data_IF_847247306170
#
_entry.id   IF_847247306170
#
_cell.length_a   1.000
_cell.length_b   1.000
_cell.length_c   1.000
_cell.angle_alpha   90.00
_cell.angle_beta   90.00
_cell.angle_gamma   90.00
#
_symmetry.space_group_name_H-M   'P 1'
#
loop_
_entity.id
_entity.type
_entity.pdbx_description
1 polymer ?
#
# COMPACT_ATOMS: atom_id res chain seq x y z
N UNK A 1 -1.95 -0.25 -22.57
CA UNK A 1 -1.40 -1.28 -22.04
C UNK A 1 0.55 -2.24 -22.85
N UNK A 2 1.12 -1.96 -22.38
CA UNK A 2 2.60 -2.40 -22.61
C UNK A 2 3.20 -3.76 -21.59
N UNK A 3 2.61 -4.64 -22.44
CA UNK A 3 3.31 -6.43 -21.43
C UNK A 3 4.55 -6.55 -21.36
N UNK A 4 5.03 -7.14 -19.80
CA UNK A 4 6.33 -6.88 -19.78
C UNK A 4 6.86 -8.18 -20.71
N UNK A 5 8.55 -7.87 -20.79
CA UNK A 5 9.28 -8.65 -20.91
C UNK A 5 9.95 -9.46 -20.07
N UNK A 6 9.36 -10.87 -19.29
CA UNK A 6 10.30 -11.68 -18.31
C UNK A 6 10.93 -12.40 -19.56
N UNK A 7 12.17 -12.87 -18.63
CA UNK A 7 13.37 -13.72 -19.47
C UNK A 7 14.27 -12.79 -19.00
N UNK A 8 14.97 -12.77 -18.42
CA UNK A 8 16.36 -12.66 -18.16
C UNK A 8 16.67 -14.13 -18.14
N UNK A 9 16.87 -15.05 -19.10
CA UNK A 9 17.43 -16.42 -19.03
C UNK A 9 18.62 -16.30 -18.17
N UNK A 10 18.50 -18.00 -16.98
CA UNK A 10 19.28 -17.87 -15.90
C UNK A 10 20.98 -18.34 -16.95
N UNK A 11 21.87 -17.71 -17.48
CA UNK A 11 22.57 -18.16 -18.07
C UNK A 11 24.09 -18.07 -16.62
N UNK A 12 24.24 -19.10 -16.12
CA UNK A 12 25.13 -19.68 -15.21
C UNK A 12 26.48 -19.53 -15.62
N UNK A 13 26.91 -18.03 -15.25
CA UNK A 13 28.46 -17.96 -15.36
C UNK A 13 29.70 -19.17 -15.05
N UNK A 14 29.58 -20.59 -15.55
CA UNK A 14 30.31 -20.99 -15.07
C UNK A 14 32.13 -20.72 -15.41
N UNK A 15 32.29 -19.42 -14.08
CA UNK A 15 33.75 -19.32 -13.95
C UNK A 15 34.44 -20.31 -12.55
N UNK A 16 35.54 -20.97 -12.90
CA UNK A 16 35.98 -22.19 -12.18
C UNK A 16 36.79 -20.91 -11.30
N UNK A 17 36.22 -20.55 -10.04
CA UNK A 17 36.64 -19.84 -8.91
C UNK A 17 37.37 -20.94 -8.19
N UNK A 18 38.74 -20.73 -8.02
CA UNK A 18 39.89 -21.13 -7.39
C UNK A 18 39.75 -20.78 -6.07
N UNK A 19 38.74 -21.13 -5.13
CA UNK A 19 39.11 -21.27 -4.03
C UNK A 19 40.04 -21.60 -2.84
N UNK A 20 41.28 -21.79 -3.42
CA UNK A 20 41.96 -21.95 -2.33
C UNK A 20 43.19 -21.08 -1.76
N UNK A 21 42.46 -19.55 -1.95
CA UNK A 21 43.30 -18.76 -1.66
C UNK A 21 42.86 -17.87 -0.36
N UNK A 22 41.62 -19.05 0.67
CA UNK A 22 41.37 -17.82 1.53
C UNK A 22 40.89 -19.36 2.51
N UNK A 23 41.35 -20.35 2.15
CA UNK A 23 41.50 -20.97 3.56
C UNK A 23 42.78 -21.10 4.24
N UNK A 24 42.69 -20.65 5.83
CA UNK A 24 43.40 -20.91 6.77
C UNK A 24 44.64 -20.13 6.82
N UNK A 25 44.34 -19.24 7.18
CA UNK A 25 45.90 -18.74 8.90
C UNK A 25 44.84 -18.20 9.99
N UNK A 26 45.95 -18.82 10.88
CA UNK A 26 46.18 -19.16 12.16
C UNK A 26 46.23 -20.48 12.80
N UNK A 27 47.57 -20.15 13.91
CA UNK A 27 48.35 -19.24 14.50
C UNK A 27 49.27 -19.84 15.62
N UNK A 28 49.86 -19.58 15.48
CA UNK A 28 51.42 -19.78 16.54
C UNK A 28 51.44 -20.88 16.96
N UNK A 29 52.90 -20.98 17.34
CA UNK A 29 54.01 -21.81 18.45
C UNK A 29 54.64 -22.69 17.88
N UNK A 30 55.61 -23.05 18.39
CA UNK A 30 56.43 -24.19 17.98
C UNK A 30 57.84 -24.38 17.43
N UNK A 31 59.36 -24.85 18.28
CA UNK A 31 60.75 -25.31 17.52
C UNK A 31 61.01 -25.86 16.10
N UNK A 32 62.18 -25.67 15.93
CA UNK A 32 62.36 -26.74 14.74
C UNK A 32 62.82 -28.20 14.99
N UNK A 33 62.07 -28.93 14.22
CA UNK A 33 62.78 -30.02 14.06
C UNK A 33 62.85 -30.93 13.23
N UNK A 34 64.14 -31.20 12.57
CA UNK A 34 64.72 -32.34 11.43
C UNK A 34 63.57 -33.11 11.11
N UNK A 35 64.27 -33.30 9.82
CA UNK A 35 63.78 -34.91 9.23
C UNK A 35 63.62 -35.01 7.71
N UNK A 36 64.85 -35.66 7.49
CA UNK A 36 64.58 -36.46 5.71
C UNK A 36 65.47 -36.04 4.62
N UNK A 37 66.42 -36.73 4.72
CA UNK A 37 67.71 -36.34 3.25
C UNK A 37 66.84 -37.56 2.61
N UNK A 38 67.33 -37.02 0.93
CA UNK A 38 66.84 -38.23 -0.13
C UNK A 38 67.84 -37.55 -1.32
N UNK A 39 68.94 -38.02 -0.78
CA UNK A 39 70.08 -38.12 -2.06
C UNK A 39 69.73 -38.59 -3.26
N UNK A 40 70.11 -37.81 -4.65
CA UNK A 40 69.59 -37.85 -5.99
C UNK A 40 70.70 -37.25 -6.69
N UNK A 41 72.29 -37.68 -6.54
CA UNK A 41 73.51 -37.45 -6.83
C UNK A 41 73.10 -37.34 -8.51
N UNK A 42 74.06 -36.49 -9.30
CA UNK A 42 74.27 -36.65 -11.02
C UNK A 42 74.03 -34.69 -11.14
N UNK A 43 74.76 -34.03 -11.50
CA UNK A 43 76.70 -34.06 -11.94
C UNK A 43 76.89 -33.79 -13.10
N UNK A 44 77.08 -32.31 -13.44
CA UNK A 44 78.19 -31.89 -14.54
C UNK A 44 78.19 -30.17 -13.97
N UNK A 45 79.09 -30.14 -14.05
CA UNK A 45 80.17 -28.95 -13.42
C UNK A 45 80.94 -28.39 -14.53
N UNK A 46 80.22 -27.57 -15.21
CA UNK A 46 80.85 -26.78 -16.75
C UNK A 46 81.27 -25.57 -15.82
N UNK A 47 83.05 -25.49 -15.67
CA UNK A 47 83.40 -24.29 -15.13
C UNK A 47 83.64 -23.08 -15.82
N UNK A 48 82.94 -22.07 -16.22
CA UNK A 48 83.32 -20.89 -17.03
C UNK A 48 82.25 -19.80 -16.03
N UNK A 49 81.95 -19.85 -14.65
CA UNK A 49 81.53 -18.93 -13.88
C UNK A 49 83.17 -17.96 -13.16
N UNK A 50 82.94 -17.04 -14.04
CA UNK A 50 83.57 -15.86 -13.68
C UNK A 50 83.23 -15.50 -12.32
N UNK A 51 83.82 -15.79 -11.47
CA UNK A 51 83.41 -15.61 -9.96
C UNK A 51 83.28 -14.57 -9.48
N UNK A 52 81.78 -13.65 -9.08
CA UNK A 52 81.80 -12.69 -8.69
C UNK A 52 82.59 -11.73 -7.60
N UNK A 53 83.52 -10.58 -8.26
CA UNK A 53 84.46 -10.19 -7.20
C UNK A 53 83.76 -10.08 -5.92
N UNK A 54 84.25 -10.00 -4.73
CA UNK A 54 83.78 -9.51 -3.50
C UNK A 54 83.41 -7.86 -3.72
N UNK A 55 83.64 -7.33 -4.45
CA UNK A 55 82.85 -6.07 -4.65
C UNK A 55 81.92 -6.08 -5.31
N UNK A 56 81.64 -7.18 -6.05
CA UNK A 56 80.38 -7.14 -6.81
C UNK A 56 79.15 -7.67 -6.68
N UNK A 57 79.45 -8.49 -5.51
CA UNK A 57 78.54 -9.50 -4.56
C UNK A 57 78.39 -7.78 -3.41
N UNK A 58 79.27 -7.46 -2.85
CA UNK A 58 78.73 -6.10 -1.95
C UNK A 58 77.46 -5.13 -2.76
N UNK A 59 78.21 -4.86 -4.25
CA UNK A 59 77.14 -4.52 -4.85
C UNK A 59 75.51 -4.50 -5.14
N UNK A 60 75.44 -5.79 -5.16
CA UNK A 60 74.19 -7.00 -5.70
C UNK A 60 73.58 -7.10 -4.65
N UNK A 61 74.05 -7.32 -3.41
CA UNK A 61 73.28 -6.64 -2.00
C UNK A 61 73.09 -5.94 -1.82
N UNK A 62 73.54 -4.63 -1.86
CA UNK A 62 72.99 -3.14 -1.61
C UNK A 62 71.94 -3.16 -2.60
N UNK A 63 72.04 -3.47 -3.77
CA UNK A 63 70.68 -3.59 -4.87
C UNK A 63 69.66 -4.73 -4.27
N UNK A 64 69.40 -5.70 -4.24
CA UNK A 64 69.01 -6.67 -3.78
C UNK A 64 68.25 -5.64 -2.51
N UNK A 65 68.95 -5.69 -1.49
CA UNK A 65 68.47 -4.49 -0.35
C UNK A 65 67.58 -3.57 -0.90
N UNK A 66 67.45 -2.31 -1.57
CA UNK A 66 67.64 -1.42 -2.13
C UNK A 66 66.25 -2.21 -3.10
N UNK A 67 65.71 -3.12 -3.74
CA UNK A 67 64.60 -3.65 -4.15
C UNK A 67 63.92 -3.98 -3.07
N UNK A 68 64.42 -4.83 -1.88
CA UNK A 68 63.45 -5.31 -1.07
C UNK A 68 62.77 -4.23 -0.27
N UNK A 69 63.66 -3.39 -0.09
CA UNK A 69 62.97 -2.05 0.42
C UNK A 69 61.55 -1.25 -0.45
N UNK A 70 62.02 -1.02 -1.74
CA UNK A 70 61.26 -0.33 -2.99
C UNK A 70 59.69 -1.49 -2.47
N UNK A 71 60.05 -2.82 -2.41
CA UNK A 71 58.92 -3.89 -2.58
C UNK A 71 58.11 -4.03 -1.34
N UNK A 72 58.83 -3.43 -0.35
CA UNK A 72 58.31 -3.77 0.74
C UNK A 72 57.11 -2.01 0.79
N UNK A 73 57.72 -0.89 0.22
CA UNK A 73 57.16 0.14 0.44
C UNK A 73 55.53 -0.13 -0.72
N UNK A 74 55.83 -0.60 -1.60
CA UNK A 74 55.05 -0.65 -2.74
C UNK A 74 53.80 -1.83 -2.20
N UNK A 75 54.52 -2.72 -1.67
CA UNK A 75 53.03 -3.74 -0.54
C UNK A 75 52.72 -2.70 0.30
N UNK A 76 53.03 -2.13 0.99
CA UNK A 76 52.72 -1.21 2.53
C UNK A 76 51.55 -0.12 1.67
N UNK A 77 51.57 0.22 0.47
CA UNK A 77 50.85 1.36 -0.29
C UNK A 77 49.85 0.58 -0.97
N UNK A 78 49.84 -0.48 -1.54
CA UNK A 78 48.94 -1.06 -1.85
C UNK A 78 48.01 -1.62 -0.99
N UNK A 79 48.53 -2.04 0.28
CA UNK A 79 47.74 -2.32 1.49
C UNK A 79 47.19 -1.03 2.10
N UNK A 80 47.50 -0.18 1.65
CA UNK A 80 46.99 1.27 2.73
C UNK A 80 46.03 1.91 1.49
N UNK A 81 45.86 1.29 0.01
CA UNK A 81 44.96 1.54 -0.67
C UNK A 81 43.87 0.61 -0.91
N UNK A 82 43.86 -0.97 -0.71
CA UNK A 82 42.99 -1.71 -0.49
C UNK A 82 42.26 -1.86 1.00
N UNK A 83 42.65 -1.45 2.01
CA UNK A 83 42.15 -0.51 3.33
C UNK A 83 40.93 0.36 2.97
N UNK A 84 41.68 1.40 2.21
CA UNK A 84 41.05 2.40 2.14
C UNK A 84 39.87 2.14 0.92
N UNK A 85 39.87 1.48 -0.16
CA UNK A 85 38.87 1.36 -0.75
C UNK A 85 37.57 0.52 -0.36
N UNK A 86 38.48 -0.91 0.36
CA UNK A 86 36.97 -1.61 1.87
C UNK A 86 36.52 -0.61 2.19
N UNK A 87 37.23 0.46 3.04
CA UNK A 87 36.22 1.61 3.57
C UNK A 87 35.71 2.50 3.23
N UNK A 88 35.74 2.63 1.94
CA UNK A 88 34.85 3.60 1.24
C UNK A 88 33.98 2.76 0.54
N UNK A 89 33.60 1.42 0.19
CA UNK A 89 32.73 0.88 -0.35
C UNK A 89 31.81 0.55 0.95
N UNK A 90 31.80 0.16 2.32
CA UNK A 90 31.40 -0.11 2.83
C UNK A 90 30.58 1.17 3.31
N UNK A 91 31.14 1.89 3.50
CA UNK A 91 30.64 3.74 3.79
C UNK A 91 29.57 3.75 2.30
N UNK A 92 29.65 3.60 1.20
CA UNK A 92 28.29 3.99 0.53
C UNK A 92 27.55 2.58 0.49
N UNK A 93 27.71 1.88 0.69
CA UNK A 93 26.69 0.69 0.89
C UNK A 93 25.73 0.71 2.28
N UNK A 94 26.40 1.36 3.63
CA UNK A 94 25.78 1.77 4.34
C UNK A 94 24.95 3.17 3.98
N UNK A 95 25.75 4.18 3.25
CA UNK A 95 24.78 4.98 2.80
C UNK A 95 23.92 5.07 1.82
N UNK A 96 23.78 3.77 1.25
CA UNK A 96 22.78 3.64 0.10
C UNK A 96 21.66 2.56 0.84
N UNK A 97 21.97 1.76 1.41
CA UNK A 97 20.96 0.99 2.70
C UNK A 97 20.25 2.33 3.19
N UNK A 98 20.79 3.03 4.13
CA UNK A 98 19.84 3.62 5.18
C UNK A 98 19.08 4.85 4.07
N UNK A 99 19.75 5.27 2.71
CA UNK A 99 18.63 6.23 1.82
C UNK A 99 17.53 5.38 1.07
N UNK A 100 17.91 3.99 0.82
CA UNK A 100 16.77 3.04 0.51
C UNK A 100 15.50 2.79 1.41
N UNK A 101 16.29 2.75 2.68
CA UNK A 101 15.09 2.17 4.60
C UNK A 101 14.76 3.65 4.16
N UNK A 102 15.16 4.89 4.12
CA UNK A 102 14.06 6.41 4.60
C UNK A 102 13.33 6.53 3.24
N UNK A 103 13.70 5.90 1.99
CA UNK A 103 12.72 5.84 0.89
C UNK A 103 11.38 5.12 0.77
N UNK A 104 11.85 4.23 1.47
CA UNK A 104 11.23 3.18 1.70
C UNK A 104 9.68 3.25 2.93
N UNK A 105 10.51 3.58 3.93
CA UNK A 105 9.14 4.29 5.28
C UNK A 105 8.31 5.41 4.39
N UNK A 106 9.41 6.70 3.92
CA UNK A 106 8.46 7.69 3.43
C UNK A 106 7.58 7.27 2.21
N UNK A 107 7.61 6.02 1.20
CA UNK A 107 6.70 5.74 0.56
C UNK A 107 5.83 4.86 1.29
N UNK A 108 6.06 3.99 2.56
CA UNK A 108 5.05 3.52 3.50
C UNK A 108 4.04 4.32 3.87
N UNK A 109 4.52 5.47 4.46
CA UNK A 109 3.74 6.29 4.89
C UNK A 109 2.85 7.53 3.91
N UNK A 110 3.58 7.64 2.56
CA UNK A 110 2.41 7.83 1.77
C UNK A 110 1.54 7.08 0.79
N UNK A 111 1.91 5.61 1.20
CA UNK A 111 0.73 4.58 0.58
C UNK A 111 -0.53 4.40 2.43
N UNK A 112 -0.22 4.62 3.44
CA UNK A 112 -0.31 4.90 4.48
C UNK A 112 -1.85 5.46 4.48
N UNK A 113 -1.39 7.00 3.49
CA UNK A 113 -2.00 8.33 3.98
C UNK A 113 -3.07 8.36 2.89
N UNK A 114 -2.55 7.75 1.39
CA UNK A 114 -3.59 7.26 0.38
C UNK A 114 -4.56 6.51 0.33
N UNK A 115 -4.42 5.44 1.65
CA UNK A 115 -5.15 4.56 1.69
C UNK A 115 -6.17 5.02 2.63
N UNK A 116 -5.76 5.90 3.89
CA UNK A 116 -6.88 7.09 4.50
C UNK A 116 -7.80 7.47 3.64
N UNK A 117 -7.13 8.32 2.44
CA UNK A 117 -8.02 9.17 1.77
C UNK A 117 -8.88 8.67 1.05
N UNK A 118 -8.38 7.55 0.82
CA UNK A 118 -9.48 6.60 -0.20
C UNK A 118 -10.46 6.23 0.46
N UNK A 119 -10.08 5.64 1.89
CA UNK A 119 -11.93 5.20 2.90
C UNK A 119 -12.43 6.42 2.95
N UNK A 120 -11.87 7.33 3.33
CA UNK A 120 -12.68 9.08 3.32
C UNK A 120 -13.53 9.54 2.23
N UNK A 121 -12.92 9.26 1.11
CA UNK A 121 -13.81 9.40 -0.68
C UNK A 121 -14.80 8.37 -0.49
N UNK A 122 -14.41 6.94 -0.27
CA UNK A 122 -15.20 6.31 -0.03
C UNK A 122 -16.77 6.33 0.69
N UNK A 123 -16.29 6.44 1.94
CA UNK A 123 -17.45 7.27 3.09
C UNK A 123 -18.28 8.02 2.40
N UNK A 124 -17.50 8.96 1.77
CA UNK A 124 -18.27 10.73 1.42
C UNK A 124 -19.08 10.26 -0.11
N UNK A 125 -18.66 9.25 -1.10
CA UNK A 125 -19.60 9.09 -1.91
C UNK A 125 -20.56 8.02 -1.63
N UNK A 126 -20.19 7.42 -0.51
CA UNK A 126 -21.60 6.08 -0.03
C UNK A 126 -22.73 7.10 0.80
N UNK A 127 -21.80 8.41 1.34
CA UNK A 127 -23.10 9.23 2.08
C UNK A 127 -23.98 10.10 1.57
N UNK A 128 -23.07 10.57 -0.04
CA UNK A 128 -24.39 11.04 -1.17
C UNK A 128 -24.89 10.69 -1.36
N UNK A 129 -25.11 9.02 -2.03
CA UNK A 129 -25.67 8.40 -2.55
C UNK A 129 -26.53 7.78 -1.51
N UNK A 130 -26.82 7.60 -0.32
CA UNK A 130 -27.53 7.15 0.65
C UNK A 130 -28.53 8.58 0.95
N UNK A 131 -27.95 9.87 0.57
CA UNK A 131 -28.55 10.96 0.60
C UNK A 131 -29.38 11.14 -0.42
N UNK A 132 -29.15 10.78 -1.78
CA UNK A 132 -30.01 11.25 -3.14
C UNK A 132 -31.33 10.61 -2.62
N UNK A 133 -32.26 11.41 -3.34
CA UNK A 133 -33.79 11.71 -3.50
C UNK A 133 -34.13 9.89 -3.31
N UNK A 134 -33.90 9.34 -4.21
CA UNK A 134 -34.21 8.06 -4.50
C UNK A 134 -34.12 7.46 -2.92
N UNK A 135 -32.49 7.23 -2.32
CA UNK A 135 -32.90 6.53 -0.98
C UNK A 135 -33.87 7.28 -0.10
N UNK A 136 -33.24 8.70 0.18
CA UNK A 136 -33.39 9.80 0.99
C UNK A 136 -33.34 9.41 2.33
N UNK A 137 -31.87 8.83 2.74
CA UNK A 137 -31.55 8.83 4.22
C UNK A 137 -31.52 9.75 4.51
N UNK A 138 -31.28 9.93 6.14
CA UNK A 138 -30.68 11.39 6.76
C UNK A 138 -29.35 11.73 6.72
N UNK A 139 -29.20 12.44 6.96
CA UNK A 139 -27.79 12.44 6.84
C UNK A 139 -26.47 11.95 7.76
N UNK A 140 -27.44 12.02 9.08
CA UNK A 140 -26.17 10.54 10.25
C UNK A 140 -26.87 9.71 9.88
N UNK A 141 -27.85 8.77 9.56
CA UNK A 141 -28.16 7.24 9.03
C UNK A 141 -27.33 7.02 7.51
N UNK A 142 -26.94 7.96 6.69
CA UNK A 142 -25.93 7.49 5.65
C UNK A 142 -24.85 7.74 6.00
N UNK A 143 -24.30 8.26 6.52
CA UNK A 143 -22.97 8.30 6.93
C UNK A 143 -22.73 7.26 8.50
N UNK A 144 -23.52 6.65 9.04
CA UNK A 144 -23.23 5.51 9.96
C UNK A 144 -22.84 4.58 8.96
N UNK A 145 -24.15 4.52 7.98
CA UNK A 145 -24.61 3.54 6.69
C UNK A 145 -22.76 3.34 5.80
N UNK A 146 -22.63 4.83 5.57
CA UNK A 146 -21.20 4.63 4.99
C UNK A 146 -19.87 4.25 5.18
N UNK A 147 -19.90 4.60 6.86
CA UNK A 147 -18.72 4.13 7.90
C UNK A 147 -18.86 2.83 8.15
N UNK A 148 -20.03 2.23 8.24
CA UNK A 148 -20.32 0.92 8.33
C UNK A 148 -19.64 0.09 7.29
N UNK A 149 -19.99 0.53 6.03
CA UNK A 149 -19.55 -0.34 4.85
C UNK A 149 -18.65 -0.51 4.39
N UNK A 150 -17.54 1.41 4.87
CA UNK A 150 -16.53 0.92 5.01
C UNK A 150 -15.54 0.26 5.92
N UNK A 151 -16.32 0.24 6.89
CA UNK A 151 -15.80 -1.00 7.95
C UNK A 151 -15.48 -2.01 8.04
N UNK A 152 -16.30 -2.71 6.65
CA UNK A 152 -16.97 -4.15 6.65
C UNK A 152 -17.94 -4.73 7.70
N UNK A 153 -18.44 -3.64 8.43
CA UNK A 153 -19.68 -4.15 9.21
C UNK A 153 -20.79 -3.82 8.78
N UNK A 154 -21.24 -4.96 7.98
CA UNK A 154 -22.33 -5.25 7.45
C UNK A 154 -23.94 -5.13 7.95
N UNK A 155 -23.62 -5.72 9.52
CA UNK A 155 -24.91 -5.83 10.45
C UNK A 155 -24.99 -4.71 11.01
N UNK A 156 -24.28 -3.13 11.37
CA UNK A 156 -24.40 -2.29 11.53
C UNK A 156 -24.90 -1.59 10.57
N UNK A 157 -24.24 -1.61 9.33
CA UNK A 157 -25.08 -1.04 8.12
C UNK A 157 -26.69 -1.12 7.52
N UNK A 158 -26.95 -2.50 7.97
CA UNK A 158 -28.50 -3.37 7.59
C UNK A 158 -29.14 -2.70 8.73
N UNK A 159 -28.47 -2.30 9.90
CA UNK A 159 -29.34 -1.87 11.17
C UNK A 159 -29.82 -0.82 10.78
N UNK A 160 -28.76 0.05 10.15
CA UNK A 160 -29.15 1.83 9.87
C UNK A 160 -30.22 1.64 8.78
N UNK A 161 -29.96 0.98 7.65
CA UNK A 161 -30.65 1.05 6.70
C UNK A 161 -32.45 0.25 6.72
N UNK A 162 -32.02 -0.53 7.95
CA UNK A 162 -33.45 -0.67 8.67
C UNK A 162 -34.51 0.27 9.23
N UNK A 163 -33.45 0.55 9.85
CA UNK A 163 -34.07 2.63 11.01
C UNK A 163 -34.68 2.98 9.91
N UNK A 164 -34.51 3.59 8.99
CA UNK A 164 -34.63 4.64 7.56
C UNK A 164 -36.15 3.63 7.27
N UNK A 165 -36.15 2.74 6.85
CA UNK A 165 -37.37 2.01 6.36
C UNK A 165 -38.65 2.46 7.04
N UNK A 166 -38.21 2.02 8.65
CA UNK A 166 -39.14 1.91 9.66
C UNK A 166 -39.41 3.02 9.79
N UNK A 167 -38.54 4.07 9.61
CA UNK A 167 -38.88 6.10 9.93
C UNK A 167 -39.78 6.16 8.77
N UNK A 168 -39.34 5.80 7.58
CA UNK A 168 -40.05 6.15 6.30
C UNK A 168 -41.79 5.91 6.74
N UNK A 169 -41.91 4.38 6.92
CA UNK A 169 -42.88 3.40 6.64
C UNK A 169 -43.87 4.66 8.30
N UNK A 170 -43.06 4.78 9.21
CA UNK A 170 -44.17 5.52 10.24
C UNK A 170 -44.44 7.32 9.45
N UNK A 171 -43.49 7.69 8.67
CA UNK A 171 -44.19 8.79 8.51
C UNK A 171 -44.93 8.48 7.48
N UNK A 172 -45.00 7.87 6.89
CA UNK A 172 -46.11 7.29 5.57
C UNK A 172 -47.50 7.44 6.37
N UNK A 173 -47.29 6.33 7.35
CA UNK A 173 -48.49 6.19 8.17
C UNK A 173 -49.22 7.45 8.60
N UNK A 174 -48.47 7.94 9.14
CA UNK A 174 -48.49 9.58 9.96
C UNK A 174 -49.10 10.04 8.81
N UNK A 175 -48.81 10.76 8.06
CA UNK A 175 -49.52 11.16 6.06
C UNK A 175 -50.50 10.73 5.68
N UNK A 176 -50.81 9.27 5.94
CA UNK A 176 -52.04 8.90 5.63
C UNK A 176 -52.76 8.93 6.26
N UNK A 177 -52.83 9.15 8.00
CA UNK A 177 -53.64 9.33 8.91
C UNK A 177 -54.08 10.54 9.10
N UNK A 178 -53.31 11.70 8.33
CA UNK A 178 -53.21 13.46 8.45
C UNK A 178 -54.02 13.95 7.22
N UNK A 179 -54.28 12.92 6.29
CA UNK A 179 -54.55 13.10 5.14
C UNK A 179 -56.20 12.69 5.43
N UNK A 180 -56.58 11.70 6.35
CA UNK A 180 -57.76 11.04 6.31
C UNK A 180 -59.19 12.49 7.07
N UNK A 181 -60.08 12.70 5.79
CA UNK A 181 -61.29 13.08 6.82
C UNK A 181 -61.83 12.80 7.78
N UNK A 182 -62.08 13.12 9.13
CA UNK A 182 -62.10 12.64 10.49
C UNK A 182 -63.84 11.86 10.00
N UNK A 183 -63.78 10.66 9.84
CA UNK A 183 -64.57 10.14 9.44
C UNK A 183 -65.59 9.75 10.88
N UNK A 184 -66.57 10.77 11.09
CA UNK A 184 -67.60 10.85 12.09
C UNK A 184 -68.09 9.58 12.18
N UNK A 185 -67.78 8.89 13.09
CA UNK A 185 -68.95 7.76 13.23
C UNK A 185 -69.99 8.14 14.12
N UNK A 186 -71.09 8.29 13.02
CA UNK A 186 -72.57 8.11 14.23
C UNK A 186 -73.35 9.26 14.57
N UNK A 187 -72.36 9.33 15.55
CA UNK A 187 -73.29 10.12 16.61
C UNK A 187 -73.76 11.39 16.54
N UNK A 188 -75.02 11.67 16.06
CA UNK A 188 -75.61 12.76 16.04
C UNK A 188 -75.19 14.34 16.77
N UNK A 189 -74.28 14.96 16.88
CA UNK A 189 -73.63 15.70 17.15
C UNK A 189 -73.72 17.46 16.64
N UNK A 190 -75.37 18.02 16.22
CA UNK A 190 -75.59 19.32 15.82
C UNK A 190 -75.04 20.20 14.59
N UNK A 191 -73.88 19.52 14.01
CA UNK A 191 -73.69 19.96 12.86
C UNK A 191 -74.04 18.93 11.41
N UNK A 192 -75.07 19.77 10.32
CA UNK A 192 -75.41 19.12 9.21
C UNK A 192 -74.50 17.81 8.50
N UNK A 193 -74.76 16.55 8.52
CA UNK A 193 -74.25 15.75 8.29
C UNK A 193 -73.97 15.62 6.91
N UNK A 194 -72.43 14.91 6.75
CA UNK A 194 -72.10 14.90 5.11
C UNK A 194 -73.10 14.69 4.11
N UNK A 195 -74.06 13.97 4.76
CA UNK A 195 -75.27 13.15 4.11
C UNK A 195 -76.47 14.16 3.61
N UNK A 196 -76.40 14.90 4.57
CA UNK A 196 -77.30 16.37 4.52
C UNK A 196 -76.92 17.24 3.77
N UNK A 197 -75.59 17.46 3.30
CA UNK A 197 -74.74 18.56 2.44
C UNK A 197 -74.80 18.19 1.29
N UNK A 198 -74.53 16.86 0.93
CA UNK A 198 -74.28 16.06 -0.07
C UNK A 198 -75.79 16.05 -0.70
N UNK A 199 -77.61 15.86 -0.21
CA UNK A 199 -78.41 16.20 -0.53
C UNK A 199 -78.87 17.66 -0.59
N UNK A 200 -78.11 18.28 -0.22
CA UNK A 200 -78.37 20.42 -0.41
C UNK A 200 -78.09 20.23 -1.43
N UNK A 201 -77.05 19.72 -1.88
CA UNK A 201 -76.35 19.91 -2.76
C UNK A 201 -76.47 19.10 -4.34
N UNK A 202 -77.36 18.14 -4.12
CA UNK A 202 -78.34 16.86 -5.02
C UNK A 202 -79.64 18.15 -4.83
N UNK A 203 -80.32 18.90 -4.20
CA UNK A 203 -81.73 19.64 -4.61
C UNK A 203 -81.45 20.93 -4.90
N UNK A 204 -80.30 21.61 -4.74
CA UNK A 204 -79.93 22.94 -5.36
C UNK A 204 -79.53 22.63 -6.46
N UNK A 205 -78.85 21.42 -7.00
CA UNK A 205 -78.67 21.23 -8.52
C UNK A 205 -79.81 20.71 -9.20
N UNK A 206 -80.82 20.63 -8.06
CA UNK A 206 -82.22 20.14 -9.16
C UNK A 206 -82.93 20.89 -8.77
N UNK A 207 -83.08 22.45 -8.65
CA UNK A 207 -83.93 23.51 -9.13
C UNK A 207 -83.59 24.04 -10.46
N UNK A 208 -84.13 23.09 -11.47
CA UNK A 208 -84.71 23.26 -12.63
C UNK A 208 -85.95 24.26 -12.59
N UNK A 209 -85.78 25.29 -12.54
CA UNK A 209 -86.84 26.25 -12.72
C UNK A 209 -88.21 25.83 -13.38
N UNK A 210 -89.26 25.28 -12.76
CA UNK A 210 -90.45 25.11 -13.55
C UNK A 210 -90.49 26.11 -14.02
N UNK A 211 -90.61 26.46 -15.30
CA UNK A 211 -90.55 27.88 -16.23
C UNK A 211 -92.23 27.63 -15.53
N UNK A 212 -91.96 29.07 -15.07
CA UNK A 212 -93.81 29.37 -15.19
C UNK A 212 -94.24 29.83 -15.62
N UNK A 213 -93.68 30.35 -16.82
CA UNK A 213 -94.41 30.89 -18.00
C UNK A 213 -95.42 29.94 -18.52
N UNK A 214 -94.32 28.44 -19.46
CA UNK A 214 -95.11 27.29 -19.49
C UNK A 214 -96.65 26.93 -18.88
N UNK A 215 -96.71 26.96 -17.05
CA UNK A 215 -97.87 26.63 -16.24
C UNK A 215 -98.70 27.45 -16.73
N UNK A 216 -98.84 29.22 -17.07
CA UNK A 216 -99.69 29.56 -17.26
C UNK A 216 -100.28 29.39 -18.53
N UNK A 217 -100.04 28.94 -19.67
CA UNK A 217 -101.02 28.46 -20.87
C UNK A 217 -101.70 27.31 -20.64
N UNK A 218 -101.52 26.27 -19.59
CA UNK A 218 -102.15 25.46 -19.19
C UNK A 218 -103.30 25.62 -18.66
N UNK A 219 -103.56 26.25 -17.52
CA UNK A 219 -104.86 26.78 -16.92
C UNK A 219 -105.54 27.95 -16.93
#
# INVERSE_FOLDING_TARGET
>A
MRKRNQEFERGTFNVPMNLQLFADGGAEGGDPADGGNANGSGGDQDPQGKQPSVDELLVQLSEERARNAQLQNEKNTASTEAANYKKQLRAKMSAEDQAAAAKAEADAQKDARIKELEAKIQIRDYTERCMDADIGMDKVTAKEFAEALAGNDVEKAFKALGNHIKAKKTAWEQEFYAGRDDIRGGNGGEKTSLALEKAKKMTSSRSGEVNQDVLKHYV
#
